data_IF_410764222777
#
_entry.id   IF_410764222777
#
_cell.length_a   1.000
_cell.length_b   1.000
_cell.length_c   1.000
_cell.angle_alpha   90.00
_cell.angle_beta   90.00
_cell.angle_gamma   90.00
#
_symmetry.space_group_name_H-M   'P 1'
#
loop_
_entity.id
_entity.type
_entity.pdbx_description
1 polymer ?
#
# COMPACT_ATOMS: atom_id res chain seq x y z
N UNK A 1 -13.74 -17.64 12.66
CA UNK A 1 -14.58 -16.68 11.94
C UNK A 1 -15.04 -17.73 10.59
N UNK A 2 -14.22 -17.65 9.74
CA UNK A 2 -14.16 -18.37 8.08
C UNK A 2 -15.87 -19.44 8.22
N UNK A 3 -15.58 -20.19 9.22
CA UNK A 3 -16.49 -21.42 8.97
C UNK A 3 -17.94 -20.92 9.60
N UNK A 4 -18.02 -20.22 10.37
CA UNK A 4 -19.10 -19.58 11.14
C UNK A 4 -20.04 -18.98 10.04
N UNK A 5 -19.14 -17.86 9.01
CA UNK A 5 -19.85 -17.39 8.01
C UNK A 5 -20.30 -17.99 6.64
N UNK A 6 -19.35 -19.36 6.70
CA UNK A 6 -19.97 -20.08 5.85
C UNK A 6 -21.25 -20.97 6.22
N UNK A 7 -21.58 -20.92 7.21
CA UNK A 7 -22.62 -21.39 7.67
C UNK A 7 -24.11 -20.68 7.30
N UNK A 8 -23.74 -19.50 8.15
CA UNK A 8 -24.48 -17.83 8.22
C UNK A 8 -25.11 -17.65 6.59
N UNK A 9 -23.83 -18.40 5.71
CA UNK A 9 -24.24 -17.93 3.96
C UNK A 9 -24.78 -18.88 3.52
N UNK A 10 -25.32 -20.20 4.18
CA UNK A 10 -25.98 -21.20 3.71
C UNK A 10 -27.41 -21.37 4.82
N UNK A 11 -27.74 -20.45 5.86
CA UNK A 11 -28.65 -20.31 6.04
C UNK A 11 -29.74 -19.20 6.24
N UNK A 12 -31.07 -19.77 6.11
CA UNK A 12 -32.18 -18.44 5.79
C UNK A 12 -31.75 -17.13 6.95
N UNK A 13 -33.25 -16.09 6.76
CA UNK A 13 -32.48 -15.61 7.51
C UNK A 13 -33.43 -15.41 8.74
N UNK A 14 -33.09 -15.31 10.23
CA UNK A 14 -33.82 -15.52 11.42
C UNK A 14 -32.72 -15.78 12.48
N UNK A 15 -32.86 -16.06 13.48
CA UNK A 15 -32.54 -16.39 14.60
C UNK A 15 -30.98 -17.27 15.08
N UNK A 16 -30.89 -18.56 13.91
CA UNK A 16 -30.06 -19.04 14.00
C UNK A 16 -28.67 -18.19 13.46
N UNK A 17 -29.00 -17.69 12.13
CA UNK A 17 -28.30 -16.92 11.38
C UNK A 17 -27.43 -15.80 12.13
N UNK A 18 -28.57 -15.17 12.64
CA UNK A 18 -28.11 -13.85 13.92
C UNK A 18 -26.96 -14.16 14.77
N UNK A 19 -27.57 -15.65 15.50
CA UNK A 19 -26.76 -16.07 16.32
C UNK A 19 -25.29 -16.63 15.49
N UNK A 20 -24.96 -17.01 15.35
CA UNK A 20 -23.55 -17.41 14.47
C UNK A 20 -23.25 -15.88 13.74
N UNK A 21 -23.67 -15.23 13.15
CA UNK A 21 -22.98 -13.67 12.70
C UNK A 21 -22.39 -13.10 13.73
N UNK A 22 -23.23 -13.33 15.36
CA UNK A 22 -22.83 -12.39 16.55
C UNK A 22 -21.18 -13.33 16.96
N UNK A 23 -21.43 -14.37 16.87
CA UNK A 23 -20.03 -15.28 17.26
C UNK A 23 -18.97 -15.14 16.38
N UNK A 24 -19.03 -15.26 15.06
CA UNK A 24 -18.24 -14.61 13.82
C UNK A 24 -17.59 -13.39 14.15
N UNK A 25 -18.40 -12.49 14.43
CA UNK A 25 -18.30 -10.45 14.73
C UNK A 25 -17.20 -10.89 15.88
N UNK A 26 -17.67 -11.85 17.47
CA UNK A 26 -16.51 -12.21 18.15
C UNK A 26 -15.45 -11.84 18.40
N UNK A 27 -15.29 -13.20 17.20
CA UNK A 27 -14.29 -13.93 16.82
C UNK A 27 -13.35 -12.21 16.54
N UNK A 28 -13.59 -12.04 15.35
CA UNK A 28 -13.49 -10.49 14.67
C UNK A 28 -12.46 -9.65 15.91
N UNK A 29 -13.30 -9.27 16.82
CA UNK A 29 -12.76 -8.53 18.00
C UNK A 29 -11.18 -9.27 18.31
N UNK A 30 -11.35 -10.27 18.15
CA UNK A 30 -9.72 -11.36 18.98
C UNK A 30 -9.01 -11.05 18.14
N UNK A 31 -8.92 -11.86 16.83
CA UNK A 31 -8.08 -11.34 15.35
C UNK A 31 -7.20 -10.51 15.38
N UNK A 32 -6.06 -10.66 15.56
CA UNK A 32 -4.90 -9.54 15.58
C UNK A 32 -4.87 -8.90 14.06
N UNK A 33 -4.62 -7.82 13.84
CA UNK A 33 -5.08 -6.97 12.57
C UNK A 33 -4.67 -7.45 11.41
N UNK A 34 -3.90 -8.04 11.21
CA UNK A 34 -2.55 -8.33 9.98
C UNK A 34 -3.19 -10.14 9.61
N UNK A 35 -3.79 -10.41 10.72
CA UNK A 35 -4.77 -11.87 10.36
C UNK A 35 -6.04 -11.36 9.82
N UNK A 36 -6.50 -10.37 10.24
CA UNK A 36 -8.04 -10.27 9.89
C UNK A 36 -8.10 -9.53 8.26
N UNK A 37 -7.23 -8.61 7.89
CA UNK A 37 -7.08 -7.97 7.08
C UNK A 37 -6.44 -8.77 6.02
N UNK A 38 -6.01 -9.81 5.93
CA UNK A 38 -5.22 -11.37 5.00
C UNK A 38 -6.25 -12.27 4.73
N UNK A 39 -7.65 -12.08 6.09
CA UNK A 39 -8.49 -13.46 5.56
C UNK A 39 -9.48 -13.16 4.65
N UNK A 40 -9.66 -14.09 3.86
CA UNK A 40 -10.31 -14.87 3.01
C UNK A 40 -11.32 -14.90 3.33
N UNK A 41 -12.41 -14.81 4.22
CA UNK A 41 -13.46 -14.69 5.28
C UNK A 41 -14.42 -13.16 5.07
N UNK A 42 -13.71 -11.84 4.80
CA UNK A 42 -13.34 -11.02 4.86
C UNK A 42 -14.85 -10.12 4.27
N UNK A 43 -14.86 -10.88 2.53
CA UNK A 43 -15.94 -10.22 1.81
C UNK A 43 -16.94 -10.91 2.30
N UNK A 44 -17.48 -12.63 3.02
CA UNK A 44 -18.49 -12.98 3.61
C UNK A 44 -18.92 -12.28 4.78
N UNK A 45 -17.75 -11.68 5.67
CA UNK A 45 -18.14 -10.80 6.98
C UNK A 45 -18.43 -9.58 6.52
N UNK A 46 -18.09 -8.93 5.45
CA UNK A 46 -18.68 -7.25 5.28
C UNK A 46 -20.13 -7.74 4.82
N UNK A 47 -20.45 -8.67 3.53
CA UNK A 47 -22.04 -8.94 2.93
C UNK A 47 -23.20 -9.29 4.27
N UNK A 48 -22.84 -9.77 5.46
CA UNK A 48 -23.57 -10.43 6.43
C UNK A 48 -23.56 -9.20 7.12
N UNK A 49 -22.70 -8.65 7.45
CA UNK A 49 -22.68 -7.31 8.60
C UNK A 49 -23.42 -6.05 7.90
N UNK A 50 -22.98 -5.73 6.62
CA UNK A 50 -24.37 -4.99 6.60
C UNK A 50 -25.46 -5.27 5.80
N UNK A 51 -25.85 -6.83 5.12
CA UNK A 51 -27.23 -6.94 5.36
C UNK A 51 -28.18 -7.16 6.67
N UNK A 52 -27.37 -7.40 8.05
CA UNK A 52 -28.57 -7.99 8.79
C UNK A 52 -29.08 -7.05 9.56
N UNK A 53 -28.43 -5.60 9.10
CA UNK A 53 -29.78 -4.66 9.96
C UNK A 53 -29.02 -4.38 11.23
N UNK A 54 -27.91 -4.97 12.32
CA UNK A 54 -27.76 -4.64 13.19
C UNK A 54 -26.46 -3.69 13.29
N UNK A 55 -27.30 -2.68 13.75
CA UNK A 55 -25.94 -1.50 14.23
C UNK A 55 -24.77 -1.84 14.73
N UNK A 56 -24.85 -2.76 15.91
CA UNK A 56 -24.01 -2.99 17.40
C UNK A 56 -23.07 -4.21 16.32
N UNK A 57 -23.61 -4.89 15.56
CA UNK A 57 -22.43 -5.88 14.74
C UNK A 57 -21.14 -4.72 13.63
N UNK A 58 -22.49 -3.82 13.00
CA UNK A 58 -21.46 -3.05 12.57
C UNK A 58 -20.60 -2.33 12.63
N UNK A 59 -20.64 -1.66 13.61
CA UNK A 59 -19.69 -0.58 14.60
C UNK A 59 -18.50 -1.46 15.40
N UNK A 60 -19.56 -2.24 15.23
CA UNK A 60 -17.85 -3.74 16.30
C UNK A 60 -16.79 -4.12 15.10
N UNK A 61 -17.30 -4.30 14.29
CA UNK A 61 -16.38 -4.49 13.44
C UNK A 61 -15.42 -3.49 11.90
N UNK A 62 -16.18 -2.15 12.48
CA UNK A 62 -16.08 -1.07 11.74
C UNK A 62 -15.12 -0.66 12.69
N UNK A 63 -15.43 -0.21 13.68
CA UNK A 63 -14.64 0.33 14.88
C UNK A 63 -12.78 -0.51 14.58
N UNK A 64 -12.72 -1.39 14.82
CA UNK A 64 -11.57 -2.60 15.08
C UNK A 64 -11.01 -2.26 13.72
N UNK A 65 -11.34 -2.25 12.24
CA UNK A 65 -10.92 -1.49 10.90
C UNK A 65 -10.60 -0.32 10.96
N UNK A 66 -11.48 0.89 11.84
CA UNK A 66 -10.69 2.11 12.28
C UNK A 66 -9.62 2.33 12.59
N UNK A 67 -9.31 1.39 13.99
CA UNK A 67 -7.92 1.23 14.44
C UNK A 67 -6.82 0.26 13.81
N UNK A 68 -6.71 0.04 12.54
CA UNK A 68 -5.93 -0.99 11.82
C UNK A 68 -5.11 0.41 11.16
N UNK A 69 -3.69 -0.25 10.93
CA UNK A 69 -2.86 0.87 9.77
C UNK A 69 -3.19 1.36 8.67
N UNK A 70 -3.45 2.33 8.15
CA UNK A 70 -4.09 2.75 7.02
C UNK A 70 -3.75 1.59 5.84
N UNK A 71 -1.84 1.49 6.03
CA UNK A 71 -1.50 0.54 4.97
C UNK A 71 -2.12 -1.29 4.79
N UNK A 72 -2.74 -1.68 5.40
CA UNK A 72 -3.64 -2.64 5.85
C UNK A 72 -4.78 -2.82 4.86
N UNK A 73 -5.56 -1.53 4.68
CA UNK A 73 -6.73 -1.45 4.68
C UNK A 73 -7.46 -1.42 3.23
N UNK A 74 -6.67 -1.41 2.38
CA UNK A 74 -6.66 -1.93 1.09
C UNK A 74 -7.79 -2.78 0.22
N UNK A 75 -7.26 -4.59 1.11
CA UNK A 75 -8.36 -5.53 1.23
C UNK A 75 -9.75 -5.75 1.82
N UNK A 76 -9.57 -4.65 2.91
CA UNK A 76 -11.08 -4.86 3.67
C UNK A 76 -11.28 -3.32 2.91
N UNK A 77 -11.26 -2.95 2.25
CA UNK A 77 -12.14 -1.39 1.78
C UNK A 77 -12.36 -2.47 0.14
N UNK A 78 -11.84 -3.21 -0.47
CA UNK A 78 -12.50 -3.78 -1.90
C UNK A 78 -13.15 -5.13 -1.04
N UNK A 79 -13.47 -5.56 -0.19
CA UNK A 79 -14.08 -6.64 -0.12
C UNK A 79 -15.73 -5.88 0.36
N UNK A 80 -15.94 -4.54 1.61
CA UNK A 80 -16.86 -4.11 1.73
C UNK A 80 -17.55 -2.88 -0.10
N UNK A 81 -16.87 -2.70 -0.53
CA UNK A 81 -16.83 -1.87 -1.87
C UNK A 81 -18.10 -2.66 -2.66
N UNK A 82 -18.10 -4.24 -2.58
CA UNK A 82 -18.91 -5.13 -3.43
C UNK A 82 -20.55 -4.38 -3.04
N UNK A 83 -20.35 -4.04 -1.90
CA UNK A 83 -22.11 -4.29 -0.77
C UNK A 83 -22.72 -2.94 -0.76
N UNK A 84 -21.90 -1.43 -1.25
CA UNK A 84 -22.07 -0.41 -0.99
C UNK A 84 -22.66 0.40 -2.03
N UNK A 85 -23.03 -0.64 -3.66
CA UNK A 85 -23.82 0.41 -4.54
C UNK A 85 -25.62 0.12 -4.22
N UNK A 86 -25.95 -0.02 -3.08
CA UNK A 86 -27.46 -0.11 -2.90
C UNK A 86 -27.91 1.37 -1.60
N UNK A 87 -26.40 1.13 -1.04
CA UNK A 87 -26.50 2.23 0.43
C UNK A 87 -26.99 3.66 0.07
N UNK A 88 -27.51 4.34 0.46
CA UNK A 88 -27.46 6.19 -0.25
C UNK A 88 -26.39 6.64 1.06
N UNK A 89 -25.97 7.78 0.77
CA UNK A 89 -24.40 8.50 1.06
C UNK A 89 -24.91 9.08 2.67
N UNK A 90 -26.35 8.88 2.93
CA UNK A 90 -26.79 8.88 4.36
C UNK A 90 -26.93 7.85 5.40
N UNK A 91 -27.04 6.99 4.34
CA UNK A 91 -26.95 5.62 5.42
C UNK A 91 -25.65 5.42 6.75
N UNK A 92 -26.53 5.40 7.96
CA UNK A 92 -25.11 5.09 8.81
C UNK A 92 -23.97 3.68 8.61
N UNK A 93 -24.55 2.70 7.39
CA UNK A 93 -23.24 2.00 6.98
C UNK A 93 -22.36 2.72 6.29
N UNK A 94 -23.21 3.44 5.40
CA UNK A 94 -22.29 3.87 4.77
C UNK A 94 -21.11 4.79 5.06
N UNK A 95 -22.02 5.77 5.82
CA UNK A 95 -21.01 6.84 6.66
C UNK A 95 -19.67 6.06 7.90
N UNK A 96 -20.00 5.21 7.88
CA UNK A 96 -19.41 3.96 8.85
C UNK A 96 -17.90 3.60 8.13
N UNK A 97 -18.62 3.05 7.07
CA UNK A 97 -17.63 2.35 5.52
C UNK A 97 -16.99 3.44 5.09
N UNK A 98 -17.07 4.40 4.88
CA UNK A 98 -16.30 5.80 4.22
C UNK A 98 -15.12 6.06 5.49
N UNK A 99 -15.87 6.12 6.43
CA UNK A 99 -14.90 6.59 7.44
C UNK A 99 -13.45 5.64 7.48
N UNK A 100 -13.50 4.39 7.50
CA UNK A 100 -12.45 3.51 7.22
C UNK A 100 -11.71 3.81 5.76
N UNK A 101 -12.13 3.98 4.85
CA UNK A 101 -11.84 4.54 3.26
C UNK A 101 -10.81 6.24 3.09
N UNK A 102 -12.00 6.78 3.99
CA UNK A 102 -10.87 8.21 4.50
C UNK A 102 -9.80 8.15 4.96
N UNK A 103 -9.75 7.15 6.18
CA UNK A 103 -8.25 6.78 6.50
C UNK A 103 -6.97 6.53 5.84
N UNK A 104 -7.74 5.76 4.25
CA UNK A 104 -6.93 5.22 3.79
C UNK A 104 -6.32 6.44 2.30
N UNK A 105 -7.38 6.86 2.06
CA UNK A 105 -7.02 8.11 1.71
C UNK A 105 -6.18 9.56 1.97
N UNK A 106 -6.28 9.61 3.45
CA UNK A 106 -4.81 10.49 3.83
C UNK A 106 -3.75 10.04 3.94
N UNK A 107 -3.78 8.61 4.27
CA UNK A 107 -2.43 8.12 4.04
C UNK A 107 -1.98 7.92 2.64
N UNK A 108 -2.62 7.64 1.69
CA UNK A 108 -2.19 7.54 0.18
C UNK A 108 -2.04 9.02 -0.27
N UNK A 109 -2.16 10.44 0.27
CA UNK A 109 -2.32 11.04 0.00
C UNK A 109 -0.98 11.49 0.88
N UNK A 110 -0.16 11.75 1.95
CA UNK A 110 0.62 11.70 2.84
C UNK A 110 2.12 10.46 1.68
N UNK A 111 1.22 9.33 1.37
CA UNK A 111 2.73 8.56 0.29
C UNK A 111 2.66 9.33 -0.77
N UNK A 112 1.88 9.96 -1.40
CA UNK A 112 2.03 10.38 -2.88
C UNK A 112 2.92 12.01 -2.80
N UNK A 113 2.90 12.49 -1.59
CA UNK A 113 3.97 13.52 -1.42
C UNK A 113 5.32 13.46 -1.41
N UNK A 114 5.56 12.32 -0.34
CA UNK A 114 6.91 11.71 -0.64
C UNK A 114 7.46 11.25 -1.84
N UNK A 115 6.15 10.50 -1.98
CA UNK A 115 6.99 10.05 -3.72
C UNK A 115 6.96 10.42 -5.19
N UNK A 116 6.02 11.79 -4.92
CA UNK A 116 5.62 12.88 -5.71
C UNK A 116 6.75 13.61 -6.33
N UNK A 117 7.99 13.96 -5.30
CA UNK A 117 9.17 14.33 -6.24
C UNK A 117 9.80 14.14 -7.09
N UNK A 118 10.76 15.31 -8.04
CA UNK A 118 11.24 14.44 -9.05
C UNK A 118 11.86 13.74 -9.22
N UNK A 119 12.95 13.48 -10.23
CA UNK A 119 13.48 12.13 -10.74
C UNK A 119 14.84 12.55 -9.84
N UNK A 120 15.40 11.70 -9.01
CA UNK A 120 16.70 11.92 -8.00
C UNK A 120 16.99 10.65 -8.34
N UNK A 121 18.83 10.60 -8.47
CA UNK A 121 19.70 9.75 -8.25
C UNK A 121 20.30 9.58 -6.69
N UNK A 122 19.22 10.11 -6.09
CA UNK A 122 19.41 10.24 -4.75
C UNK A 122 18.78 8.68 -4.10
N UNK A 123 19.46 8.17 -3.25
CA UNK A 123 18.63 6.93 -2.09
C UNK A 123 18.63 7.50 -0.96
N UNK A 124 18.29 7.77 -0.21
CA UNK A 124 18.37 8.79 1.36
C UNK A 124 18.34 7.51 2.00
N UNK A 125 17.61 6.60 1.77
CA UNK A 125 17.60 5.64 3.12
C UNK A 125 18.85 4.20 2.57
N UNK A 126 19.51 4.58 1.19
CA UNK A 126 20.45 3.46 1.23
C UNK A 126 21.25 3.09 2.29
N UNK A 127 21.65 1.46 2.32
CA UNK A 127 22.47 0.89 3.24
C UNK A 127 23.62 -0.02 2.55
N UNK A 128 24.86 0.53 2.92
CA UNK A 128 26.32 0.06 2.42
C UNK A 128 26.94 -0.59 3.50
N UNK A 129 27.04 -1.88 3.79
CA UNK A 129 27.78 -2.07 4.83
C UNK A 129 29.52 -1.82 5.43
N UNK A 130 29.70 -2.00 4.07
CA UNK A 130 31.10 -2.56 4.02
C UNK A 130 31.98 -1.23 3.91
N UNK A 131 31.38 0.02 3.58
CA UNK A 131 32.26 1.21 3.28
C UNK A 131 31.54 2.46 3.23
N UNK A 132 31.47 3.53 4.02
CA UNK A 132 30.77 4.39 4.39
C UNK A 132 30.82 5.60 3.67
N UNK A 133 32.06 5.74 2.42
CA UNK A 133 32.08 6.48 1.08
C UNK A 133 31.28 5.90 -0.21
N UNK A 134 31.44 4.61 -0.24
CA UNK A 134 29.91 4.12 -1.12
C UNK A 134 28.62 3.90 -0.85
N UNK A 135 28.06 4.26 0.69
CA UNK A 135 27.09 4.68 1.54
C UNK A 135 26.38 5.99 0.66
N UNK A 136 27.69 6.73 1.18
CA UNK A 136 27.28 8.73 1.14
C UNK A 136 27.41 8.54 -0.32
N UNK A 137 27.72 7.99 -1.41
CA UNK A 137 27.34 7.93 -2.79
C UNK A 137 26.64 7.85 -3.16
N UNK A 138 25.69 6.39 -2.69
CA UNK A 138 24.37 5.86 -3.08
C UNK A 138 23.60 7.02 -2.25
N UNK A 139 23.41 7.77 -1.20
CA UNK A 139 22.73 8.56 -0.61
C UNK A 139 22.94 10.35 -1.51
N UNK A 140 23.70 10.14 -2.01
CA UNK A 140 24.03 11.61 -2.93
C UNK A 140 23.43 11.75 -4.35
N UNK A 141 23.48 13.00 -4.91
CA UNK A 141 23.16 13.20 -6.44
C UNK A 141 23.95 12.24 -7.55
N UNK A 142 24.96 12.35 -7.09
CA UNK A 142 25.75 11.07 -8.31
C UNK A 142 25.44 10.29 -9.15
N UNK A 143 25.58 9.97 -10.43
CA UNK A 143 25.09 9.05 -10.98
C UNK A 143 26.09 7.40 -10.79
N UNK A 144 27.33 7.93 -10.71
CA UNK A 144 28.23 6.56 -11.07
C UNK A 144 29.95 7.30 -9.83
N UNK A 145 30.32 6.42 -9.16
CA UNK A 145 31.62 6.41 -8.60
C UNK A 145 32.50 5.15 -8.98
N UNK A 146 34.00 5.76 -9.08
CA UNK A 146 34.65 4.81 -8.95
C UNK A 146 35.25 4.68 -7.61
N UNK A 147 36.00 3.37 -7.27
CA UNK A 147 36.58 3.04 -5.98
C UNK A 147 38.01 3.16 -5.71
N UNK A 148 38.71 4.19 -7.02
CA UNK A 148 39.75 4.52 -6.32
C UNK A 148 40.01 5.73 -5.19
N UNK A 149 40.85 5.19 -4.44
CA UNK A 149 41.46 5.79 -3.62
C UNK A 149 40.32 6.02 -2.22
N UNK A 150 39.33 4.55 -2.35
CA UNK A 150 38.23 4.77 -1.27
C UNK A 150 38.83 2.79 -1.32
N UNK A 151 39.05 2.20 -2.13
CA UNK A 151 39.10 0.43 -1.93
C UNK A 151 40.19 -0.07 -2.78
N UNK A 152 41.29 -0.65 -2.54
CA UNK A 152 41.95 -0.83 -2.86
C UNK A 152 42.46 -2.47 -3.32
N UNK A 153 42.58 -2.78 -4.64
CA UNK A 153 42.03 -4.01 -5.10
C UNK A 153 43.89 -4.61 -5.69
N UNK A 154 44.26 -6.04 -5.72
CA UNK A 154 45.25 -6.59 -6.01
C UNK A 154 45.19 -7.20 -7.18
N UNK A 155 44.16 -6.60 -8.42
CA UNK A 155 44.51 -7.11 -9.35
C UNK A 155 42.88 -6.88 -10.00
N UNK A 156 42.40 -6.86 -11.43
CA UNK A 156 41.45 -7.15 -11.88
C UNK A 156 40.57 -8.03 -11.07
N UNK A 157 41.07 -9.42 -11.11
CA UNK A 157 40.42 -11.07 -10.92
C UNK A 157 39.61 -10.06 -9.21
N UNK A 158 40.53 -9.43 -8.25
CA UNK A 158 39.53 -9.09 -7.11
C UNK A 158 38.58 -8.12 -6.98
N UNK A 159 38.85 -7.16 -8.09
CA UNK A 159 37.86 -6.16 -8.12
C UNK A 159 36.55 -6.68 -8.88
N UNK A 160 36.69 -7.81 -9.95
CA UNK A 160 35.61 -8.86 -9.89
C UNK A 160 34.80 -9.15 -9.30
N UNK A 161 35.59 -10.40 -8.64
CA UNK A 161 34.90 -10.93 -7.36
C UNK A 161 34.27 -10.03 -6.67
N UNK A 162 34.54 -8.84 -5.96
CA UNK A 162 33.98 -8.01 -4.96
C UNK A 162 32.70 -7.46 -5.70
N UNK A 163 33.19 -6.94 -7.02
CA UNK A 163 31.38 -6.60 -8.04
C UNK A 163 30.81 -7.61 -8.23
N UNK A 164 31.51 -9.08 -8.28
CA UNK A 164 29.82 -10.09 -7.90
C UNK A 164 29.52 -10.35 -6.77
N UNK A 165 30.15 -9.96 -5.48
CA UNK A 165 29.44 -10.67 -4.83
C UNK A 165 28.56 -9.81 -4.06
N UNK A 166 28.66 -8.32 -4.16
CA UNK A 166 27.86 -6.93 -3.96
C UNK A 166 26.64 -7.56 -4.57
N UNK A 167 26.85 -7.82 -6.35
CA UNK A 167 25.73 -8.13 -6.99
C UNK A 167 25.02 -9.26 -6.64
N UNK A 168 25.22 -10.48 -5.96
CA UNK A 168 24.66 -11.58 -5.18
C UNK A 168 23.94 -10.80 -4.06
N UNK A 169 23.90 -9.91 -3.43
CA UNK A 169 23.82 -9.29 -1.99
C UNK A 169 22.57 -8.75 -2.02
N UNK A 170 21.72 -9.12 -1.38
CA UNK A 170 20.37 -8.18 -1.18
C UNK A 170 20.79 -6.73 -1.10
N UNK A 171 20.40 -5.82 -2.14
CA UNK A 171 20.79 -4.62 -2.31
C UNK A 171 19.60 -3.63 -1.03
N UNK A 172 20.01 -3.49 -0.33
CA UNK A 172 18.79 -2.36 0.55
C UNK A 172 18.47 -0.76 0.09
N UNK A 173 17.09 -0.54 0.18
CA UNK A 173 16.45 0.62 -0.41
C UNK A 173 17.58 1.46 -1.22
N UNK A 174 18.70 0.81 -1.86
CA UNK A 174 19.27 1.14 -2.83
C UNK A 174 18.99 -0.15 -4.26
N UNK A 175 19.46 0.84 -5.57
CA UNK A 175 19.55 -0.25 -6.78
C UNK A 175 21.07 0.47 -7.67
N UNK A 176 21.87 -0.45 -7.49
CA UNK A 176 23.03 -0.13 -8.06
C UNK A 176 23.95 -1.25 -9.00
N UNK A 177 24.34 -1.32 -10.21
CA UNK A 177 25.31 -2.12 -10.44
C UNK A 177 26.93 -2.04 -10.03
N UNK A 178 28.13 -2.83 -9.99
CA UNK A 178 29.17 -3.05 -10.18
C UNK A 178 30.29 -3.62 -11.51
N UNK A 179 30.51 -2.76 -11.88
CA UNK A 179 31.77 -3.38 -13.08
C UNK A 179 33.28 -2.89 -12.35
N UNK A 180 33.97 -4.11 -12.54
CA UNK A 180 35.30 -3.88 -12.26
C UNK A 180 36.15 -3.80 -13.64
N UNK A 181 37.16 -2.93 -13.76
CA UNK A 181 38.02 -2.20 -14.40
C UNK A 181 38.92 -1.75 -14.17
N UNK A 182 39.84 -1.24 -14.91
CA UNK A 182 41.62 -1.09 -14.92
C UNK A 182 42.48 -2.88 -15.25
N UNK A 183 43.92 -2.75 -14.67
CA UNK A 183 44.94 -3.69 -14.62
C UNK A 183 45.74 -3.49 -13.50
N UNK A 184 45.84 -4.66 -13.71
CA UNK A 184 46.97 -5.58 -12.25
C UNK A 184 46.52 -4.10 -10.81
N UNK A 185 47.64 -3.26 -10.40
CA UNK A 185 47.48 -3.18 -8.68
C UNK A 185 46.48 -1.14 -9.09
N UNK A 186 46.43 -1.08 -10.47
CA UNK A 186 45.70 0.21 -10.85
C UNK A 186 44.00 -0.65 -11.15
N UNK A 187 43.55 -1.68 -10.44
CA UNK A 187 41.94 -1.98 -10.87
C UNK A 187 41.20 -1.51 -9.79
N UNK A 188 40.00 -1.06 -10.47
CA UNK A 188 39.17 -0.54 -9.41
C UNK A 188 37.96 -1.19 -9.89
N UNK A 189 36.43 -0.82 -9.47
CA UNK A 189 35.38 -0.68 -9.56
C UNK A 189 34.42 0.10 -10.10
N UNK A 190 33.20 0.57 -10.64
CA UNK A 190 32.64 1.26 -11.23
C UNK A 190 31.56 0.86 -10.36
N UNK A 191 30.66 2.03 -9.33
CA UNK A 191 29.59 1.83 -8.99
C UNK A 191 28.60 2.42 -10.24
N UNK A 192 27.76 2.39 -10.41
CA UNK A 192 26.63 2.68 -11.41
C UNK A 192 25.27 2.49 -11.09
N UNK A 193 24.46 3.60 -10.27
CA UNK A 193 23.05 3.84 -9.92
C UNK A 193 22.15 3.42 -11.28
N UNK A 194 21.62 2.73 -10.63
CA UNK A 194 20.14 2.37 -12.02
C UNK A 194 19.08 2.61 -11.85
N UNK A 195 18.24 3.06 -12.41
CA UNK A 195 17.07 3.44 -12.57
C UNK A 195 15.88 2.30 -11.94
N UNK A 196 16.43 1.06 -11.91
CA UNK A 196 15.05 -0.14 -11.38
C UNK A 196 14.50 1.03 -10.36
N UNK A 197 15.42 0.64 -9.23
CA UNK A 197 14.82 1.56 -7.32
C UNK A 197 13.66 2.30 -7.71
N UNK A 198 13.94 3.35 -9.12
CA UNK A 198 13.08 4.50 -9.31
C UNK A 198 11.95 4.15 -10.09
N UNK A 199 11.91 2.91 -10.92
CA UNK A 199 10.94 2.19 -11.91
C UNK A 199 9.77 1.64 -10.77
N UNK A 200 10.57 0.74 -9.60
CA UNK A 200 9.49 0.53 -8.58
C UNK A 200 9.03 1.45 -7.70
N UNK A 201 9.70 2.51 -7.99
CA UNK A 201 9.15 3.97 -7.22
C UNK A 201 8.05 4.36 -7.84
N UNK A 202 7.77 4.28 -9.03
CA UNK A 202 7.26 5.32 -10.13
C UNK A 202 5.91 4.23 -10.20
N UNK A 203 6.09 2.80 -10.71
CA UNK A 203 5.08 1.80 -9.79
C UNK A 203 4.17 1.66 -8.69
N UNK A 204 4.90 1.86 -8.00
CA UNK A 204 3.95 2.00 -6.52
C UNK A 204 3.32 3.42 -7.08
N UNK A 205 3.87 4.26 -7.32
CA UNK A 205 3.05 5.80 -7.22
C UNK A 205 2.11 5.75 -8.30
N UNK A 206 2.16 5.31 -9.84
CA UNK A 206 0.89 4.72 -10.13
C UNK A 206 -0.03 4.32 -9.08
N UNK A 207 0.18 3.26 -8.70
CA UNK A 207 -0.69 1.76 -8.25
C UNK A 207 -1.42 3.35 -7.03
N UNK A 208 -0.76 3.81 -6.59
CA UNK A 208 -1.18 4.93 -5.12
C UNK A 208 -2.33 5.98 -5.98
N UNK A 209 -2.06 6.14 -6.63
CA UNK A 209 -2.74 7.26 -7.63
C UNK A 209 -4.12 6.74 -8.33
N UNK A 210 -3.98 5.56 -8.65
CA UNK A 210 -5.11 4.92 -9.17
C UNK A 210 -6.22 4.77 -8.25
N UNK A 211 -5.69 4.42 -7.01
CA UNK A 211 -6.24 3.51 -5.92
C UNK A 211 -6.77 5.18 -5.03
N UNK A 212 -6.06 6.14 -5.01
CA UNK A 212 -6.44 7.07 -4.80
C UNK A 212 -7.86 7.50 -5.99
N UNK A 213 -7.65 7.67 -6.54
CA UNK A 213 -9.04 8.57 -7.82
C UNK A 213 -10.04 7.48 -7.08
N UNK A 214 -10.01 6.29 -7.30
CA UNK A 214 -10.95 5.31 -7.09
C UNK A 214 -11.75 5.61 -5.49
N UNK A 215 -10.98 5.99 -5.01
CA UNK A 215 -11.45 5.91 -3.45
C UNK A 215 -11.49 7.43 -3.21
N UNK A 216 -11.23 8.31 -3.86
CA UNK A 216 -11.95 9.79 -3.61
C UNK A 216 -13.16 9.86 -4.93
N UNK A 217 -13.33 9.14 -5.52
CA UNK A 217 -14.67 8.72 -6.69
C UNK A 217 -15.96 8.51 -5.92
N UNK A 218 -15.40 7.58 -4.99
CA UNK A 218 -16.24 6.21 -4.55
C UNK A 218 -16.94 7.01 -2.56
N UNK A 219 -15.78 7.61 -2.16
CA UNK A 219 -15.95 7.95 -0.93
C UNK A 219 -15.66 9.02 -0.35
N UNK A 220 -15.31 10.13 -1.66
CA UNK A 220 -15.02 11.39 -1.55
C UNK A 220 -16.25 12.00 -1.20
N UNK A 221 -17.22 12.05 -0.41
CA UNK A 221 -18.04 13.68 -0.21
C UNK A 221 -17.36 14.73 -0.62
N UNK A 222 -18.54 15.20 -1.19
CA UNK A 222 -18.50 16.88 -2.13
C UNK A 222 -18.11 17.83 -1.36
N UNK A 223 -16.88 17.99 -0.97
CA UNK A 223 -16.36 19.46 -0.82
C UNK A 223 -16.55 20.39 -1.70
N UNK A 224 -18.12 20.56 -1.69
CA UNK A 224 -18.80 21.29 -2.94
C UNK A 224 -20.00 21.63 -3.33
N UNK A 225 -20.69 20.67 -3.06
CA UNK A 225 -22.41 21.04 -3.22
C UNK A 225 -23.10 21.74 -2.23
N UNK A 226 -22.33 23.01 -2.68
CA UNK A 226 -23.01 24.50 -2.26
C UNK A 226 -21.96 25.93 -3.07
N UNK A 227 -22.15 25.58 -4.71
CA UNK A 227 -23.14 26.54 -5.55
C UNK A 227 -23.89 26.08 -6.99
N UNK A 228 -24.74 26.56 -6.79
CA UNK A 228 -26.18 26.17 -7.93
C UNK A 228 -25.44 26.39 -9.37
N UNK A 229 -26.15 25.46 -9.91
CA UNK A 229 -26.02 24.75 -11.49
C UNK A 229 -27.18 24.51 -11.56
N UNK A 230 -28.41 25.61 -11.68
CA UNK A 230 -29.88 25.34 -12.52
C UNK A 230 -29.69 24.68 -14.06
N UNK A 231 -30.10 22.92 -13.63
CA UNK A 231 -30.72 22.82 -15.03
C UNK A 231 -32.17 23.03 -15.46
N UNK A 232 -30.97 24.18 -17.02
CA UNK A 232 -31.76 24.35 -17.85
C UNK A 232 -32.68 23.19 -18.35
N UNK A 233 -34.12 23.37 -18.14
CA UNK A 233 -35.19 22.34 -19.27
C UNK A 233 -35.34 22.73 -20.62
N UNK A 234 -34.29 21.87 -21.78
CA UNK A 234 -34.66 22.17 -22.84
C UNK A 234 -36.04 21.42 -23.16
N UNK A 235 -36.87 22.93 -24.02
CA UNK A 235 -38.05 22.62 -24.51
C UNK A 235 -38.31 22.05 -25.79
N UNK A 236 -38.87 20.84 -25.74
CA UNK A 236 -39.25 20.36 -27.15
C UNK A 236 -40.71 20.63 -27.57
N UNK A 237 -40.37 21.83 -28.81
CA UNK A 237 -41.70 22.04 -29.54
C UNK A 237 -42.31 20.82 -30.00
#
# INVERSE_FOLDING_TARGET
MAIALEIVDGLGAGAAQQALLKIAVEKVSRLRKEDLCSSKALPLLWKWVIQCGDQTMLDTVASKFKQTPPSLLQPVIESFSQHLGTLPASDDRFVALSAIANKRIEWLNIQLQALGKPFSWEMPDASFPDNARIQAFLRGPESSMDTNGVRHFNGVGHARNYAETWMREKQVNASFTLEAEGRGGSAYVVITKTRAWLSEHQKELLKHKTELALLSARFGAAEGAASGGARKRARHE
#
